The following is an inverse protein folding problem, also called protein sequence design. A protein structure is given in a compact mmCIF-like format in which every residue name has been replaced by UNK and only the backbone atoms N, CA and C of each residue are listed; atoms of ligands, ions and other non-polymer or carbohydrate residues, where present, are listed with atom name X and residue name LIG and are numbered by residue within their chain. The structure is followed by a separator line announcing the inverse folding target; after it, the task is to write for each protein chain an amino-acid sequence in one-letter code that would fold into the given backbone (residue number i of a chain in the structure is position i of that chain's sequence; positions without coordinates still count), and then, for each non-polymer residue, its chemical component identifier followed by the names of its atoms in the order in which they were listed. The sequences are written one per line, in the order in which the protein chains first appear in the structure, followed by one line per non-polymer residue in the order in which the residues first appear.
data_IF_617368771283
#
_entry.id   IF_617368771283
#
_cell.length_a   1.000
_cell.length_b   1.000
_cell.length_c   1.000
_cell.angle_alpha   90.00
_cell.angle_beta   90.00
_cell.angle_gamma   90.00
#
_symmetry.space_group_name_H-M   'P 1'
#
loop_
_entity.id
_entity.type
_entity.pdbx_description
1 polymer ?
#
# COMPACT_ATOMS: atom_id res chain seq x y z
N UNK A 1 -25.29 6.12 15.79
CA UNK A 1 -24.98 6.52 14.63
C UNK A 1 -23.86 6.09 13.93
N UNK A 2 -23.27 5.33 14.41
CA UNK A 2 -22.14 4.47 13.99
C UNK A 2 -22.35 3.22 13.20
N UNK A 3 -23.62 2.40 13.75
CA UNK A 3 -24.08 1.33 13.54
C UNK A 3 -24.75 1.46 12.21
N UNK A 4 -25.73 2.76 12.07
CA UNK A 4 -26.67 2.93 10.65
C UNK A 4 -25.79 3.26 9.58
N UNK A 5 -24.60 3.78 9.73
CA UNK A 5 -23.80 4.27 8.78
C UNK A 5 -22.88 2.52 8.48
N UNK A 6 -22.53 2.19 9.16
CA UNK A 6 -22.55 0.41 8.72
C UNK A 6 -23.14 -0.37 8.27
N UNK A 7 -24.29 -0.43 8.71
CA UNK A 7 -25.67 -1.13 7.58
C UNK A 7 -25.91 -0.50 6.20
N UNK A 8 -26.00 0.51 6.49
CA UNK A 8 -25.89 1.61 4.89
C UNK A 8 -24.76 1.39 3.85
N UNK A 9 -23.75 1.39 4.72
CA UNK A 9 -22.40 0.81 3.64
C UNK A 9 -22.89 -0.45 3.01
N UNK A 10 -23.26 -1.65 4.27
CA UNK A 10 -22.90 -3.27 4.12
C UNK A 10 -24.59 -3.46 3.11
N UNK A 11 -25.99 -2.48 3.30
CA UNK A 11 -26.98 -2.38 2.22
C UNK A 11 -26.33 -2.09 0.48
N UNK A 12 -25.61 -1.40 0.67
CA UNK A 12 -25.16 -0.91 -0.88
C UNK A 12 -24.03 -1.76 -1.53
N UNK A 13 -23.23 -2.22 -0.88
CA UNK A 13 -22.76 -3.02 -0.87
C UNK A 13 -22.79 -4.73 -1.67
N UNK A 14 -24.43 -4.77 -1.21
CA UNK A 14 -24.93 -6.16 -1.54
C UNK A 14 -25.85 -6.18 -2.87
N UNK A 15 -25.92 -5.02 -3.47
CA UNK A 15 -26.67 -4.62 -4.69
C UNK A 15 -26.22 -4.98 -5.76
N UNK A 16 -24.76 -5.32 -6.03
CA UNK A 16 -24.43 -5.04 -7.32
C UNK A 16 -22.92 -5.49 -7.39
N UNK A 17 -22.62 -5.89 -8.55
CA UNK A 17 -21.04 -7.13 -9.01
C UNK A 17 -20.07 -6.86 -7.70
N UNK A 18 -19.87 -7.58 -6.80
CA UNK A 18 -18.93 -8.02 -5.56
C UNK A 18 -18.06 -8.85 -6.22
N UNK A 19 -17.05 -8.54 -5.81
CA UNK A 19 -15.39 -9.47 -6.77
C UNK A 19 -14.71 -9.37 -5.10
N UNK A 20 -14.07 -10.73 -4.80
CA UNK A 20 -13.51 -11.31 -3.90
C UNK A 20 -11.93 -11.37 -4.80
N UNK A 21 -10.89 -10.92 -4.61
CA UNK A 21 -9.52 -11.28 -5.12
C UNK A 21 -8.56 -11.52 -3.95
N UNK A 22 -7.95 -12.91 -3.98
CA UNK A 22 -6.87 -12.85 -3.18
C UNK A 22 -5.32 -12.69 -4.12
N UNK A 23 -4.35 -12.07 -3.71
CA UNK A 23 -3.51 -11.90 -4.29
C UNK A 23 -2.08 -12.41 -3.77
N UNK A 24 -1.00 -12.66 -4.33
CA UNK A 24 0.33 -12.86 -4.00
C UNK A 24 1.14 -12.21 -4.59
N UNK A 25 2.48 -11.54 -3.94
CA UNK A 25 3.35 -10.58 -4.74
C UNK A 25 4.53 -10.07 -3.84
N UNK A 26 5.33 -9.06 -4.35
CA UNK A 26 6.31 -8.70 -3.69
C UNK A 26 5.65 -6.72 -3.26
N UNK A 27 6.27 -6.40 -2.32
CA UNK A 27 5.86 -5.52 -1.73
C UNK A 27 7.54 -4.50 -1.52
N UNK A 28 7.86 -3.77 -1.84
CA UNK A 28 9.60 -3.43 -1.97
C UNK A 28 9.72 -1.87 -1.46
N UNK A 29 10.24 -1.56 -0.25
CA UNK A 29 10.50 -0.03 0.29
C UNK A 29 11.97 -0.08 -0.22
N UNK A 30 11.96 1.51 -1.05
CA UNK A 30 12.87 2.12 -1.28
C UNK A 30 13.31 3.37 -0.23
N UNK A 31 14.67 3.24 0.07
CA UNK A 31 14.59 4.70 1.04
C UNK A 31 16.68 5.11 0.13
N UNK A 32 16.78 6.57 0.53
CA UNK A 32 17.92 6.89 0.38
C UNK A 32 17.82 8.10 0.95
N UNK A 33 19.27 8.46 1.11
CA UNK A 33 20.16 8.93 2.28
C UNK A 33 20.97 9.75 1.45
N UNK A 34 22.50 10.74 1.39
CA UNK A 34 23.18 11.59 0.50
C UNK A 34 23.88 10.98 -0.16
N UNK A 35 22.86 10.20 -1.35
CA UNK A 35 23.01 9.72 -2.48
C UNK A 35 23.35 7.96 -2.49
N UNK A 36 23.29 7.33 -1.15
CA UNK A 36 23.25 5.93 -1.14
C UNK A 36 21.49 5.43 -1.41
N UNK A 37 21.36 4.91 -1.88
CA UNK A 37 19.53 4.42 -2.23
C UNK A 37 20.22 2.55 -1.84
N UNK A 38 19.00 2.59 -1.11
CA UNK A 38 18.82 1.17 -0.53
C UNK A 38 17.56 0.67 -1.12
N UNK A 39 17.03 -0.59 -1.18
CA UNK A 39 15.78 -1.23 -1.30
C UNK A 39 16.17 -2.48 -0.59
N UNK A 40 14.59 -2.78 -0.02
CA UNK A 40 14.54 -3.64 0.60
C UNK A 40 12.83 -4.44 0.91
N UNK A 41 12.94 -5.69 -0.02
CA UNK A 41 11.45 -6.62 -0.51
C UNK A 41 10.93 -7.50 0.64
N UNK A 42 10.06 -7.75 0.70
CA UNK A 42 9.16 -8.51 0.99
C UNK A 42 8.17 -9.31 0.00
N UNK A 43 7.82 -10.50 0.46
CA UNK A 43 6.67 -11.32 0.04
C UNK A 43 5.78 -10.61 0.66
N UNK A 44 3.78 -10.40 0.37
CA UNK A 44 3.25 -9.90 0.14
C UNK A 44 1.81 -10.93 -0.02
N UNK A 45 0.93 -11.11 1.05
CA UNK A 45 -0.69 -11.20 0.84
C UNK A 45 -1.63 -10.09 0.74
N UNK A 46 -2.49 -10.04 -0.65
CA UNK A 46 -3.67 -8.89 -0.32
C UNK A 46 -4.85 -9.34 -0.84
N UNK A 47 -6.18 -9.50 -0.01
CA UNK A 47 -7.55 -9.23 -0.16
C UNK A 47 -8.27 -8.02 -0.52
N UNK A 48 -8.46 -8.29 -1.96
CA UNK A 48 -9.31 -6.86 -2.15
C UNK A 48 -10.53 -7.37 -2.41
N UNK A 49 -11.51 -6.33 -2.04
CA UNK A 49 -12.85 -6.47 -2.44
C UNK A 49 -13.33 -5.34 -3.84
N UNK A 50 -13.64 -5.39 -4.98
CA UNK A 50 -14.00 -4.90 -5.94
C UNK A 50 -15.21 -4.73 -6.27
N UNK A 51 -15.76 -3.77 -7.14
CA UNK A 51 -16.95 -3.51 -7.65
C UNK A 51 -16.25 -2.80 -8.67
N UNK A 52 -17.29 -2.78 -10.00
CA UNK A 52 -17.63 -2.05 -11.24
C UNK A 52 -18.73 -1.61 -11.91
N UNK A 53 -18.91 -1.14 -12.08
CA UNK A 53 -20.38 -0.49 -13.02
C UNK A 53 -20.21 0.21 -14.13
N UNK A 54 -20.95 0.24 -15.21
CA UNK A 54 -20.87 1.11 -16.50
C UNK A 54 -22.61 1.15 -16.58
N UNK A 55 -22.46 2.19 -16.95
CA UNK A 55 -23.75 2.54 -17.64
C UNK A 55 -24.91 2.54 -16.54
N UNK A 56 -24.26 3.53 -15.17
CA UNK A 56 -25.48 3.86 -14.15
C UNK A 56 -26.67 4.86 -14.89
N UNK A 57 -27.93 4.09 -14.26
CA UNK A 57 -29.10 4.29 -14.61
C UNK A 57 -29.40 4.96 -15.89
N UNK A 58 -28.62 4.08 -16.93
CA UNK A 58 -28.71 4.50 -18.17
C UNK A 58 -28.42 5.86 -18.64
N UNK A 59 -26.74 5.88 -17.96
CA UNK A 59 -26.21 7.22 -18.15
C UNK A 59 -24.93 6.81 -18.62
N UNK A 60 -24.35 7.31 -20.00
CA UNK A 60 -22.56 7.22 -20.00
C UNK A 60 -21.86 7.08 -18.69
N UNK A 61 -22.43 7.50 -17.39
CA UNK A 61 -21.58 7.05 -16.35
C UNK A 61 -20.90 5.78 -15.82
N UNK A 62 -19.70 6.09 -15.08
CA UNK A 62 -19.59 4.69 -14.61
C UNK A 62 -18.51 5.14 -13.10
N UNK A 63 -18.74 4.22 -11.76
CA UNK A 63 -18.05 4.03 -11.09
C UNK A 63 -17.99 2.83 -10.79
N UNK A 64 -16.35 2.74 -9.61
CA UNK A 64 -15.89 1.63 -9.30
C UNK A 64 -15.23 2.01 -8.37
N UNK A 65 -14.75 0.74 -7.38
CA UNK A 65 -14.19 0.60 -5.87
C UNK A 65 -13.47 -0.14 -5.76
N UNK A 66 -12.20 -0.18 -5.48
CA UNK A 66 -11.28 -1.37 -4.53
C UNK A 66 -10.93 -0.51 -3.25
N UNK A 67 -10.94 -1.99 -2.70
CA UNK A 67 -10.62 -2.40 -1.07
C UNK A 67 -9.52 -3.14 -0.76
N UNK A 68 -8.10 -2.69 -0.91
CA UNK A 68 -7.35 -4.02 -0.71
C UNK A 68 -6.84 -3.87 0.38
N UNK A 69 -6.74 -5.20 1.57
CA UNK A 69 -5.71 -5.36 2.82
C UNK A 69 -5.27 -6.42 2.15
N UNK A 70 -3.68 -5.67 2.98
CA UNK A 70 -2.47 -6.14 2.44
C UNK A 70 -1.12 -6.38 3.65
N UNK A 71 -1.41 -7.97 3.78
CA UNK A 71 0.09 -8.29 4.87
C UNK A 71 1.35 -8.80 4.28
N UNK A 72 2.51 -8.40 4.96
CA UNK A 72 3.69 -8.99 4.71
C UNK A 72 3.97 -10.29 5.71
N UNK A 73 4.95 -11.30 4.71
CA UNK A 73 5.96 -12.06 5.68
C UNK A 73 6.34 -11.19 6.50
N UNK A 74 6.98 -11.94 7.77
CA UNK A 74 7.92 -10.93 8.58
C UNK A 74 9.41 -11.44 7.86
N UNK A 75 10.42 -10.14 7.34
CA UNK A 75 11.51 -9.67 7.67
C UNK A 75 12.11 -9.60 8.23
N UNK A 76 13.28 -10.81 8.32
CA UNK A 76 13.83 -10.81 9.73
C UNK A 76 15.37 -10.47 9.29
N UNK A 77 15.55 -9.41 10.16
CA UNK A 77 16.94 -8.49 9.46
C UNK A 77 17.71 -9.16 11.14
N UNK A 78 19.26 -9.62 10.14
CA UNK A 78 19.90 -10.25 11.88
C UNK A 78 20.98 -8.82 11.84
N UNK A 79 21.25 -9.07 13.53
CA UNK A 79 22.10 -8.21 14.42
C UNK A 79 23.48 -8.40 13.83
N UNK A 80 23.54 -6.42 13.19
CA UNK A 80 24.81 -6.33 13.02
C UNK A 80 25.40 -5.45 14.14
N UNK A 81 27.12 -5.55 13.65
CA UNK A 81 28.32 -5.12 14.57
C UNK A 81 28.88 -4.59 13.74
N UNK A 82 28.95 -2.49 14.06
CA UNK A 82 29.45 -1.98 13.28
C UNK A 82 30.76 -1.37 14.14
N UNK A 83 31.68 -2.17 13.53
CA UNK A 83 33.23 -1.82 13.96
C UNK A 83 33.92 -0.50 13.74
N UNK A 84 33.64 -0.48 12.47
CA UNK A 84 34.35 0.98 11.98
C UNK A 84 33.83 2.43 11.57
N UNK A 85 32.51 2.19 11.52
CA UNK A 85 31.46 3.79 11.57
C UNK A 85 31.56 4.87 12.31
N UNK A 86 32.10 4.14 13.91
CA UNK A 86 31.83 5.05 14.87
C UNK A 86 33.25 6.07 14.96
N UNK A 87 33.78 4.89 14.01
CA UNK A 87 35.50 5.62 14.24
C UNK A 87 35.69 6.86 13.11
N UNK A 88 34.75 6.51 11.68
CA UNK A 88 34.99 7.51 10.84
C UNK A 88 33.78 8.73 11.31
N UNK A 89 32.73 8.40 11.79
CA UNK A 89 31.78 9.94 11.89
C UNK A 89 32.23 10.72 13.24
N UNK A 90 32.75 10.29 14.43
CA UNK A 90 33.66 10.75 15.17
C UNK A 90 34.97 10.91 15.05
N UNK A 91 35.48 11.40 13.76
CA UNK A 91 36.66 11.73 13.64
C UNK A 91 37.47 13.05 14.35
N UNK A 92 36.79 13.10 15.60
CA UNK A 92 36.69 13.99 16.39
C UNK A 92 37.49 13.70 18.35
N UNK A 93 36.91 12.54 18.28
CA UNK A 93 36.51 11.96 19.65
C UNK A 93 36.74 10.53 19.65
N UNK A 94 37.71 9.58 19.41
CA UNK A 94 37.68 8.31 19.49
C UNK A 94 36.71 7.71 20.88
N UNK A 95 35.87 7.23 20.42
CA UNK A 95 34.77 6.44 21.32
C UNK A 95 35.84 5.12 21.90
N UNK A 96 35.55 5.07 23.18
CA UNK A 96 36.65 4.15 24.23
C UNK A 96 35.80 2.71 23.76
N UNK A 97 34.89 2.69 22.81
CA UNK A 97 34.39 1.01 22.77
C UNK A 97 33.91 1.48 21.57
N UNK A 98 34.57 0.36 20.72
CA UNK A 98 34.69 0.07 18.78
C UNK A 98 33.40 -0.90 18.67
N UNK A 99 32.17 -1.05 19.49
CA UNK A 99 31.20 -1.98 19.03
C UNK A 99 29.96 -1.40 19.36
N UNK A 100 29.24 -1.02 18.00
CA UNK A 100 28.01 -0.75 18.10
C UNK A 100 27.26 -1.66 17.26
N UNK A 101 26.24 -2.25 18.06
CA UNK A 101 25.18 -3.35 17.49
C UNK A 101 23.79 -3.14 17.30
N UNK A 102 23.72 -3.28 16.11
CA UNK A 102 22.23 -3.16 15.97
C UNK A 102 21.82 -4.70 15.97
N UNK A 103 20.28 -4.24 17.14
CA UNK A 103 19.83 -5.84 17.55
C UNK A 103 19.06 -6.07 16.18
N UNK A 104 18.89 -7.66 16.23
CA UNK A 104 18.07 -8.56 15.43
C UNK A 104 16.66 -7.39 15.19
N UNK A 105 16.30 -7.38 14.19
CA UNK A 105 14.84 -6.82 14.33
C UNK A 105 13.80 -7.76 13.01
N UNK A 106 12.34 -7.56 13.33
CA UNK A 106 11.44 -8.36 12.36
C UNK A 106 11.06 -7.01 12.27
N UNK A 107 10.32 -7.25 10.77
CA UNK A 107 9.58 -6.01 10.13
C UNK A 107 8.29 -6.87 9.74
N UNK A 108 7.23 -5.87 9.46
CA UNK A 108 6.05 -6.75 9.15
C UNK A 108 5.62 -5.73 8.45
N UNK A 109 4.89 -5.51 7.03
CA UNK A 109 4.44 -4.19 6.54
C UNK A 109 2.83 -5.24 6.21
N UNK A 110 2.10 -4.48 6.50
CA UNK A 110 0.38 -4.08 6.47
C UNK A 110 -0.01 -3.29 5.79
N UNK A 111 -1.40 -3.23 5.66
CA UNK A 111 -2.20 -1.78 5.08
C UNK A 111 -3.41 -2.01 4.67
N UNK A 112 -3.63 -0.77 4.27
CA UNK A 112 -5.18 -1.13 3.51
C UNK A 112 -4.93 0.57 2.80
N UNK A 113 -5.19 -0.11 1.16
CA UNK A 113 -5.77 0.97 -0.09
C UNK A 113 -6.97 1.03 -0.59
N UNK A 114 -7.47 1.97 -0.19
CA UNK A 114 -9.24 2.32 -0.98
C UNK A 114 -8.75 3.01 -2.05
N UNK A 115 -9.45 3.02 -2.80
CA UNK A 115 -9.90 3.46 -4.07
C UNK A 115 -11.46 3.93 -4.63
N UNK A 116 -11.73 4.79 -4.96
CA UNK A 116 -13.09 5.12 -5.88
C UNK A 116 -12.79 5.59 -7.12
N UNK A 117 -13.51 5.32 -8.51
CA UNK A 117 -13.18 5.58 -9.24
C UNK A 117 -14.65 5.98 -10.07
N UNK A 118 -14.41 7.49 -10.61
CA UNK A 118 -15.70 7.32 -11.42
C UNK A 118 -15.38 8.67 -12.40
N UNK A 119 -15.77 8.22 -13.74
CA UNK A 119 -16.04 9.05 -15.14
C UNK A 119 -16.91 8.23 -16.24
N UNK A 120 -16.78 8.98 -17.09
CA UNK A 120 -17.50 9.00 -18.65
C UNK A 120 -17.19 7.69 -19.38
N UNK A 121 -17.73 6.78 -19.66
CA UNK A 121 -17.51 5.52 -21.05
C UNK A 121 -17.71 6.87 -22.33
N UNK A 122 -16.43 6.22 -23.02
CA UNK A 122 -16.38 7.00 -24.16
C UNK A 122 -16.65 5.97 -25.38
N UNK A 123 -16.46 5.16 -25.21
CA UNK A 123 -17.55 3.72 -26.21
C UNK A 123 -18.78 3.57 -26.19
N UNK A 124 -19.16 3.51 -25.10
CA UNK A 124 -20.61 3.33 -25.05
C UNK A 124 -21.59 2.71 -26.20
N UNK A 125 -20.74 1.44 -26.66
CA UNK A 125 -20.80 0.05 -27.47
C UNK A 125 -22.08 -0.80 -26.36
N UNK A 126 -21.66 -1.42 -25.40
CA UNK A 126 -22.71 -2.28 -24.72
C UNK A 126 -21.71 -2.48 -23.42
N UNK A 127 -22.22 -3.46 -22.64
CA UNK A 127 -21.85 -3.42 -21.38
C UNK A 127 -20.32 -4.50 -21.42
N UNK A 128 -19.83 -4.84 -22.73
CA UNK A 128 -18.90 -6.26 -22.70
C UNK A 128 -17.82 -4.96 -23.51
N UNK A 129 -17.90 -4.23 -23.50
CA UNK A 129 -17.01 -3.14 -24.41
C UNK A 129 -17.13 -2.07 -24.10
N UNK A 130 -15.65 -1.60 -23.19
CA UNK A 130 -16.16 -0.56 -22.11
C UNK A 130 -14.83 0.36 -22.22
N UNK A 131 -14.50 1.62 -22.30
CA UNK A 131 -13.45 2.70 -22.15
C UNK A 131 -14.22 3.87 -21.36
N UNK A 132 -13.78 3.97 -19.82
CA UNK A 132 -13.94 4.27 -19.07
C UNK A 132 -12.72 5.73 -18.78
N UNK A 133 -13.24 7.11 -19.36
CA UNK A 133 -12.16 8.14 -18.82
C UNK A 133 -12.14 8.95 -17.30
N UNK A 134 -11.43 8.94 -16.37
CA UNK A 134 -12.55 9.50 -15.20
C UNK A 134 -11.41 9.80 -14.07
N UNK A 135 -11.97 9.89 -13.00
CA UNK A 135 -10.93 10.43 -12.01
C UNK A 135 -10.97 9.35 -10.77
N UNK A 136 -9.57 9.00 -10.11
CA UNK A 136 -9.41 8.36 -9.17
C UNK A 136 -9.63 9.28 -7.53
N UNK A 137 -10.22 9.06 -6.90
CA UNK A 137 -10.12 9.42 -5.37
C UNK A 137 -9.80 8.20 -4.14
N UNK A 138 -8.74 8.22 -3.39
CA UNK A 138 -8.25 7.19 -2.85
C UNK A 138 -7.59 7.61 -1.32
N UNK A 139 -7.65 6.43 -0.81
CA UNK A 139 -6.72 6.61 0.59
C UNK A 139 -5.87 5.27 0.88
N UNK A 140 -4.66 5.31 1.04
CA UNK A 140 -3.51 4.94 1.33
C UNK A 140 -3.11 4.55 3.16
N UNK A 141 -3.08 3.61 3.37
CA UNK A 141 -2.77 3.68 4.78
C UNK A 141 -1.92 2.08 4.87
N UNK A 142 -0.19 2.05 4.77
CA UNK A 142 0.51 1.12 5.05
C UNK A 142 0.97 1.37 6.32
N UNK A 143 1.48 0.39 6.86
CA UNK A 143 2.22 0.51 8.14
C UNK A 143 3.32 -0.34 8.42
N UNK A 144 4.44 0.02 9.04
CA UNK A 144 5.42 -1.02 9.43
C UNK A 144 5.34 -1.35 10.46
N UNK A 145 5.34 -2.31 11.07
CA UNK A 145 5.41 -3.21 12.59
C UNK A 145 6.79 -3.74 12.73
N UNK A 146 7.70 -3.02 13.38
CA UNK A 146 8.82 -3.68 13.73
C UNK A 146 9.11 -3.64 15.46
N UNK A 147 10.24 -4.85 15.20
CA UNK A 147 10.30 -5.14 16.83
C UNK A 147 11.08 -6.35 16.80
N UNK A 148 12.31 -6.30 18.25
CA UNK A 148 13.17 -6.91 18.19
C UNK A 148 12.52 -8.25 19.60
N UNK A 149 13.35 -9.06 19.00
CA UNK A 149 13.68 -10.56 20.30
C UNK A 149 14.57 -10.11 20.69
N UNK A 150 15.81 -9.83 20.44
CA UNK A 150 17.40 -9.72 21.48
C UNK A 150 16.81 -8.24 22.49
N UNK A 151 17.69 -8.49 23.20
CA UNK A 151 18.04 -7.73 24.35
C UNK A 151 19.57 -6.75 24.00
N UNK A 152 19.40 -5.75 23.69
CA UNK A 152 20.38 -5.06 23.35
C UNK A 152 21.93 -5.77 24.19
N UNK A 153 22.87 -5.41 23.61
CA UNK A 153 24.24 -5.83 24.90
C UNK A 153 24.58 -5.03 25.50
N UNK A 154 24.83 -5.38 26.59
CA UNK A 154 25.44 -4.45 27.57
C UNK A 154 25.99 -3.13 27.32
N UNK A 155 27.09 -3.32 26.48
CA UNK A 155 27.86 -2.24 25.41
C UNK A 155 26.67 -1.34 24.41
N UNK A 156 25.77 -1.50 23.70
CA UNK A 156 24.86 -0.61 22.97
C UNK A 156 24.11 0.11 24.24
N UNK A 157 23.62 -0.92 25.03
CA UNK A 157 23.01 -0.24 25.94
C UNK A 157 23.70 1.04 26.93
N UNK A 158 25.22 0.99 27.26
CA UNK A 158 25.69 2.18 28.14
C UNK A 158 25.93 3.08 26.70
N UNK A 159 26.35 3.17 25.66
CA UNK A 159 26.44 3.72 24.58
C UNK A 159 24.97 4.57 24.29
N UNK A 160 23.98 3.83 24.36
CA UNK A 160 22.94 4.73 24.61
C UNK A 160 22.39 5.40 25.98
N UNK A 161 22.63 5.23 26.92
CA UNK A 161 22.62 5.84 28.32
C UNK A 161 23.55 6.70 28.02
N UNK A 162 24.81 7.02 27.58
CA UNK A 162 26.26 7.99 27.98
C UNK A 162 25.06 9.05 26.90
N UNK A 163 24.34 8.63 25.79
CA UNK A 163 24.04 9.81 24.83
C UNK A 163 22.73 10.13 25.08
N UNK A 164 21.66 9.38 25.69
CA UNK A 164 20.76 10.24 25.80
C UNK A 164 19.94 9.88 27.37
N UNK A 165 19.00 10.89 28.42
CA UNK A 165 18.95 11.24 29.32
C UNK A 165 17.40 10.09 29.63
N UNK A 166 17.22 9.52 28.78
CA UNK A 166 15.59 8.23 28.87
C UNK A 166 15.70 7.10 28.10
N UNK A 167 16.60 5.95 28.91
CA UNK A 167 16.95 4.85 28.66
C UNK A 167 15.76 4.02 28.53
N UNK A 168 14.56 4.15 28.96
CA UNK A 168 13.19 3.09 29.16
C UNK A 168 12.97 3.84 27.59
N UNK A 169 12.86 4.85 26.93
CA UNK A 169 12.42 5.57 25.79
C UNK A 169 12.98 4.35 24.76
N UNK A 170 14.33 4.20 24.89
CA UNK A 170 15.43 3.63 23.83
C UNK A 170 14.86 2.06 23.71
N UNK A 171 14.98 1.48 25.21
CA UNK A 171 14.54 0.01 25.27
C UNK A 171 12.98 -0.32 24.51
N UNK A 172 11.93 0.43 24.69
CA UNK A 172 10.62 0.76 24.13
C UNK A 172 10.62 0.74 22.34
N UNK A 173 11.63 1.22 21.94
CA UNK A 173 12.20 1.56 20.31
C UNK A 173 12.56 0.43 19.90
N UNK A 174 13.04 -0.34 20.49
CA UNK A 174 13.60 -1.35 20.20
C UNK A 174 12.91 -3.14 20.25
N UNK A 175 11.63 -2.80 21.27
CA UNK A 175 11.18 -3.67 21.64
C UNK A 175 9.62 -3.65 20.62
N UNK A 176 9.43 -2.20 20.55
CA UNK A 176 8.18 -2.51 19.39
C UNK A 176 7.87 -1.26 19.04
N UNK A 177 7.98 -1.04 17.85
CA UNK A 177 7.19 0.15 17.08
C UNK A 177 6.59 -0.06 16.18
N UNK A 178 5.82 0.72 15.43
CA UNK A 178 5.23 1.19 14.32
C UNK A 178 5.06 2.67 13.98
N UNK A 179 5.15 2.39 12.12
CA UNK A 179 5.23 3.55 11.60
C UNK A 179 3.79 3.41 10.60
N UNK A 180 3.09 4.32 10.66
CA UNK A 180 2.25 4.20 9.86
C UNK A 180 2.26 5.58 8.81
N UNK A 181 1.80 5.34 7.92
CA UNK A 181 2.05 6.29 6.28
C UNK A 181 0.37 6.44 5.65
N UNK A 182 -0.04 7.44 5.88
CA UNK A 182 -1.43 7.64 5.71
C UNK A 182 -1.68 9.01 4.28
N UNK A 183 -1.70 8.38 3.17
CA UNK A 183 -2.20 9.53 1.91
C UNK A 183 -3.35 9.45 1.28
N UNK A 184 -3.74 10.94 1.10
CA UNK A 184 -5.09 10.85 -0.25
C UNK A 184 -4.77 10.91 -1.12
N UNK A 185 -5.26 10.76 -2.25
CA UNK A 185 -4.75 10.25 -3.72
C UNK A 185 -6.12 10.90 -4.56
N UNK A 186 -5.49 11.96 -5.38
CA UNK A 186 -6.24 11.93 -6.44
C UNK A 186 -6.03 12.34 -7.82
N UNK A 187 -6.35 12.07 -9.24
CA UNK A 187 -5.78 11.70 -10.11
C UNK A 187 -6.46 10.98 -11.31
N UNK A 188 -6.37 11.50 -12.52
CA UNK A 188 -6.86 11.23 -13.77
C UNK A 188 -6.78 9.21 -13.73
N UNK A 189 -8.02 8.70 -13.91
CA UNK A 189 -7.92 7.38 -14.52
C UNK A 189 -8.49 6.84 -15.72
N UNK A 190 -8.11 5.65 -16.41
CA UNK A 190 -8.73 4.79 -17.29
C UNK A 190 -9.01 3.42 -17.17
N UNK A 191 -9.71 2.98 -17.37
CA UNK A 191 -10.81 1.66 -17.31
C UNK A 191 -11.09 1.18 -18.37
N UNK A 192 -10.89 -0.17 -19.10
CA UNK A 192 -11.57 -0.56 -20.55
C UNK A 192 -11.21 -2.10 -20.02
N UNK A 193 -12.35 -2.78 -20.80
CA UNK A 193 -13.05 -3.78 -20.96
C UNK A 193 -13.63 -3.72 -22.26
N UNK A 194 -12.75 -5.06 -22.67
CA UNK A 194 -13.39 -5.64 -24.15
C UNK A 194 -13.67 -7.62 -23.87
N UNK A 195 -15.01 -7.76 -24.43
CA UNK A 195 -14.92 -8.96 -24.69
C UNK A 195 -14.02 -9.67 -26.07
N UNK A 196 -13.41 -11.06 -25.46
CA UNK A 196 -12.96 -11.83 -26.69
C UNK A 196 -13.70 -12.65 -27.48
N UNK A 197 -14.71 -13.20 -26.09
CA UNK A 197 -15.61 -14.16 -26.99
C UNK A 197 -17.22 -13.97 -25.60
N UNK A 198 -17.98 -15.35 -25.75
CA UNK A 198 -18.88 -15.11 -24.67
C UNK A 198 -18.26 -15.36 -23.21
N UNK A 199 -17.15 -15.99 -23.13
CA UNK A 199 -16.61 -16.57 -21.96
C UNK A 199 -15.62 -15.71 -21.39
N UNK A 200 -14.72 -15.12 -22.18
CA UNK A 200 -13.76 -14.71 -21.69
C UNK A 200 -13.44 -12.97 -22.20
N UNK A 201 -13.47 -12.06 -21.28
CA UNK A 201 -13.41 -10.66 -21.20
C UNK A 201 -11.96 -10.23 -20.98
N UNK A 202 -10.83 -9.16 -21.36
CA UNK A 202 -9.84 -8.85 -21.16
C UNK A 202 -10.35 -7.11 -20.61
N UNK A 203 -9.45 -7.19 -19.48
CA UNK A 203 -9.77 -5.74 -18.81
C UNK A 203 -8.26 -4.91 -18.40
N UNK A 204 -8.34 -3.63 -17.97
CA UNK A 204 -7.20 -3.07 -17.88
C UNK A 204 -8.19 -1.62 -16.99
N UNK A 205 -6.65 -1.26 -16.08
CA UNK A 205 -6.83 -0.27 -15.40
C UNK A 205 -5.63 0.49 -15.02
N UNK A 206 -5.83 2.09 -15.79
CA UNK A 206 -4.57 2.95 -15.52
C UNK A 206 -4.57 4.27 -14.46
N UNK A 207 -4.27 4.37 -13.49
CA UNK A 207 -3.84 5.40 -12.71
C UNK A 207 -2.84 6.47 -12.30
N UNK A 208 -2.92 7.65 -12.71
CA UNK A 208 -1.80 8.47 -12.23
C UNK A 208 -2.33 9.87 -10.90
N UNK A 209 -1.74 9.63 -10.01
CA UNK A 209 -2.69 10.44 -8.84
C UNK A 209 -1.31 11.71 -8.64
N UNK A 210 -1.99 12.66 -8.08
CA UNK A 210 -1.39 13.16 -6.88
C UNK A 210 -1.72 13.08 -5.49
N UNK A 211 -0.85 12.52 -4.00
CA UNK A 211 -0.90 12.07 -2.89
C UNK A 211 -0.32 13.30 -2.32
N UNK A 212 -1.11 13.51 -0.56
CA UNK A 212 -0.77 13.87 0.08
C UNK A 212 -1.17 13.30 1.46
N UNK A 213 -0.22 13.53 2.38
CA UNK A 213 -0.66 12.88 3.98
C UNK A 213 0.60 12.95 4.79
N UNK A 214 0.40 11.82 5.56
CA UNK A 214 1.63 12.41 6.98
C UNK A 214 2.19 10.92 6.91
N UNK A 215 3.60 10.90 7.77
CA UNK A 215 4.11 9.40 8.08
C UNK A 215 3.98 10.02 9.80
N UNK A 216 3.76 9.02 10.78
CA UNK A 216 3.53 9.14 11.97
C UNK A 216 4.29 7.88 12.40
N UNK A 217 5.04 8.09 13.44
CA UNK A 217 5.68 6.72 14.26
C UNK A 217 5.16 6.81 15.87
N UNK A 218 4.92 5.84 16.08
CA UNK A 218 4.54 5.85 17.68
C UNK A 218 5.58 6.13 18.70
N UNK A 219 7.03 6.28 18.60
CA UNK A 219 7.67 6.77 19.15
C UNK A 219 7.94 7.85 19.59
N UNK A 220 8.12 8.89 17.88
CA UNK A 220 7.90 10.31 17.69
C UNK A 220 6.56 11.01 17.82
N UNK A 221 6.24 11.99 19.13
CA UNK A 221 5.16 12.78 18.79
C UNK A 221 5.23 14.10 17.99
N UNK A 222 5.96 13.60 16.58
CA UNK A 222 6.02 14.67 15.75
C UNK A 222 4.67 13.87 14.42
N UNK A 223 4.57 14.62 13.41
CA UNK A 223 4.14 14.17 12.03
C UNK A 223 4.71 14.63 11.35
N UNK A 224 4.74 13.71 10.07
CA UNK A 224 6.02 14.25 8.86
C UNK A 224 4.55 14.33 7.73
N UNK A 225 4.73 15.76 7.62
CA UNK A 225 3.82 15.84 5.96
C UNK A 225 4.54 15.17 4.87
N UNK A 226 3.68 14.40 3.82
CA UNK A 226 4.27 14.21 3.07
C UNK A 226 3.31 14.27 1.55
N UNK A 227 4.06 14.61 0.50
CA UNK A 227 3.67 14.92 -0.92
C UNK A 227 4.45 14.34 -1.82
N UNK A 228 3.57 13.70 -2.68
CA UNK A 228 4.39 12.80 -4.30
C UNK A 228 3.41 12.21 -5.06
N UNK A 229 3.79 11.55 -6.09
CA UNK A 229 2.75 10.67 -6.93
C UNK A 229 2.30 9.51 -6.64
N UNK A 230 1.20 8.80 -7.07
CA UNK A 230 1.00 7.26 -6.99
C UNK A 230 0.32 6.87 -8.29
N UNK A 231 1.17 5.70 -8.65
CA UNK A 231 0.54 5.31 -10.15
C UNK A 231 0.00 3.94 -9.35
N UNK A 232 -0.96 3.57 -10.42
CA UNK A 232 -1.48 2.05 -10.30
C UNK A 232 -2.00 1.44 -11.81
N UNK A 233 -1.77 0.36 -12.04
CA UNK A 233 -2.05 -0.45 -13.33
C UNK A 233 -2.41 -1.88 -12.72
N UNK A 234 -3.84 -1.97 -13.39
CA UNK A 234 -4.01 -3.50 -13.20
C UNK A 234 -4.44 -4.08 -14.33
N UNK A 235 -3.92 -5.62 -15.01
CA UNK A 235 -4.91 -6.15 -15.89
C UNK A 235 -4.82 -7.73 -15.83
N UNK A 236 -6.12 -7.96 -16.33
CA UNK A 236 -6.50 -9.44 -15.99
C UNK A 236 -7.81 -9.32 -16.75
N UNK A 237 -8.08 -10.99 -16.97
CA UNK A 237 -9.34 -11.89 -17.68
C UNK A 237 -10.36 -11.78 -16.58
N UNK A 238 -11.41 -11.82 -17.24
CA UNK A 238 -12.99 -12.37 -16.66
C UNK A 238 -13.00 -13.53 -17.41
N UNK A 239 -13.45 -14.17 -16.41
CA UNK A 239 -13.57 -15.83 -17.14
C UNK A 239 -15.61 -16.42 -16.82
N UNK A 240 -16.07 -16.24 -17.65
CA UNK A 240 -17.92 -16.25 -17.25
C UNK A 240 -17.77 -17.73 -17.87
N UNK A 241 -17.84 -19.07 -16.47
CA UNK A 241 -17.65 -20.53 -17.21
C UNK A 241 -19.10 -21.29 -18.01
N UNK A 242 -20.39 -20.48 -17.30
CA UNK A 242 -21.49 -20.61 -17.78
C UNK A 242 -22.65 -19.18 -18.61
N UNK A 243 -23.08 -19.80 -19.46
CA UNK A 243 -23.85 -18.77 -20.62
C UNK A 243 -25.42 -19.56 -19.78
N UNK A 244 -25.46 -20.43 -18.94
CA UNK A 244 -26.62 -20.78 -18.54
C UNK A 244 -26.39 -20.81 -17.12
N UNK A 245 -27.82 -21.00 -16.28
CA UNK A 245 -28.05 -21.40 -15.28
C UNK A 245 -27.64 -22.97 -15.05
N UNK A 246 -26.56 -23.57 -14.12
CA UNK A 246 -25.83 -24.88 -14.29
C UNK A 246 -26.48 -25.28 -12.91
N UNK A 247 -27.11 -26.73 -12.89
CA UNK A 247 -28.31 -26.97 -11.69
C UNK A 247 -27.44 -28.65 -11.62
N UNK A 248 -26.82 -28.82 -10.18
CA UNK A 248 -26.45 -29.96 -10.10
C UNK A 248 -26.59 -30.25 -8.57
N UNK A 249 -27.54 -31.25 -8.30
CA UNK A 249 -28.42 -31.52 -7.31
C UNK A 249 -29.10 -30.42 -6.83
N UNK A 250 -28.62 -29.93 -5.84
CA UNK A 250 -29.24 -29.19 -5.15
C UNK A 250 -28.87 -27.71 -4.96
N UNK A 251 -27.81 -27.53 -5.96
CA UNK A 251 -27.02 -26.37 -6.06
C UNK A 251 -27.18 -25.74 -7.59
N UNK A 252 -27.84 -24.89 -7.81
CA UNK A 252 -27.92 -23.86 -8.76
C UNK A 252 -26.58 -22.85 -8.65
N UNK A 253 -26.00 -23.04 -10.37
CA UNK A 253 -24.81 -22.17 -10.05
C UNK A 253 -25.19 -21.01 -11.37
N UNK A 254 -25.35 -19.56 -11.31
CA UNK A 254 -26.29 -18.46 -12.12
C UNK A 254 -25.07 -18.58 -12.80
N UNK A 255 -25.15 -18.15 -14.36
CA UNK A 255 -24.47 -17.40 -15.27
C UNK A 255 -23.61 -16.01 -15.10
N UNK A 256 -24.26 -15.50 -13.94
CA UNK A 256 -23.85 -14.19 -13.49
C UNK A 256 -22.13 -14.67 -12.52
N UNK A 257 -22.35 -15.63 -12.06
CA UNK A 257 -20.94 -16.05 -11.47
C UNK A 257 -19.61 -15.69 -12.65
N UNK A 258 -18.57 -15.30 -12.07
CA UNK A 258 -17.34 -14.74 -12.90
C UNK A 258 -16.39 -15.09 -12.19
N UNK A 259 -14.87 -15.24 -12.69
CA UNK A 259 -13.94 -15.83 -11.98
C UNK A 259 -12.72 -14.77 -13.04
N UNK A 260 -11.65 -14.03 -12.24
CA UNK A 260 -10.92 -13.63 -12.60
C UNK A 260 -9.53 -13.91 -12.15
N UNK A 261 -8.73 -13.30 -13.25
CA UNK A 261 -6.79 -13.35 -13.05
C UNK A 261 -6.30 -12.38 -13.12
N UNK A 262 -5.61 -11.63 -12.77
CA UNK A 262 -4.64 -10.83 -13.15
C UNK A 262 -3.40 -10.69 -12.44
N UNK A 263 -3.01 -9.01 -12.62
CA UNK A 263 -1.98 -8.31 -12.25
C UNK A 263 -2.04 -7.35 -12.47
N UNK A 264 -1.57 -6.64 -10.77
CA UNK A 264 -2.06 -5.40 -10.28
C UNK A 264 -0.10 -5.07 -9.95
N UNK A 265 0.32 -3.74 -10.41
CA UNK A 265 1.03 -3.14 -9.86
C UNK A 265 0.88 -1.59 -9.36
N UNK A 266 1.24 -1.37 -7.90
CA UNK A 266 1.06 0.22 -7.02
C UNK A 266 2.39 0.81 -7.03
N UNK A 267 2.68 1.96 -7.36
CA UNK A 267 3.93 2.61 -6.89
C UNK A 267 3.02 3.67 -5.77
N UNK A 268 3.79 4.37 -4.87
CA UNK A 268 4.30 5.27 -4.18
C UNK A 268 5.23 5.93 -3.85
N UNK A 269 5.33 7.48 -4.46
CA UNK A 269 6.57 8.14 -4.57
C UNK A 269 6.47 9.46 -3.50
N UNK A 270 7.98 9.20 -2.77
CA UNK A 270 7.66 10.35 -1.98
C UNK A 270 8.64 11.63 -2.34
N UNK A 271 7.96 12.14 -2.91
CA UNK A 271 8.64 13.66 -3.66
C UNK A 271 8.92 14.75 -2.72
N UNK A 272 7.99 15.02 -1.58
CA UNK A 272 8.63 16.13 -0.52
C UNK A 272 7.87 15.76 0.73
N UNK A 273 9.07 15.52 1.93
CA UNK A 273 8.69 16.12 3.19
C UNK A 273 9.04 17.09 4.21
N UNK A 274 7.77 17.24 4.66
CA UNK A 274 7.61 18.26 5.42
C UNK A 274 7.86 17.75 6.66
N UNK A 275 9.04 18.59 7.09
CA UNK A 275 9.57 17.81 8.65
C UNK A 275 9.42 19.18 9.72
N UNK A 276 8.43 19.41 10.24
CA UNK A 276 7.86 20.22 11.34
C UNK A 276 8.41 19.81 12.87
N UNK A 277 9.68 20.77 13.37
CA UNK A 277 10.43 20.38 14.48
C UNK A 277 10.47 21.71 15.31
N UNK A 278 9.75 21.87 16.62
CA UNK A 278 10.03 22.91 17.07
C UNK A 278 9.46 24.20 16.34
N UNK A 279 8.23 24.06 15.46
CA UNK A 279 7.68 25.12 15.09
C UNK A 279 8.47 25.67 13.71
N UNK A 280 9.20 25.09 13.45
CA UNK A 280 10.32 25.09 12.25
C UNK A 280 10.11 24.24 11.13
N UNK A 281 8.60 24.67 9.93
CA UNK A 281 9.03 23.79 8.59
C UNK A 281 10.38 23.77 7.74
N UNK A 282 11.01 22.61 7.69
CA UNK A 282 11.97 22.37 6.81
C UNK A 282 11.69 21.33 5.59
N UNK A 283 11.29 21.83 4.35
CA UNK A 283 10.88 21.29 3.40
C UNK A 283 12.18 19.95 3.11
N UNK A 284 11.82 18.87 2.43
CA UNK A 284 12.98 17.99 1.80
C UNK A 284 13.47 17.74 0.97
N UNK A 285 12.81 19.41 0.11
CA UNK A 285 13.36 20.17 -1.28
C UNK A 285 15.03 20.86 -0.46
N UNK A 286 14.93 20.97 0.53
CA UNK A 286 16.21 22.08 1.20
C UNK A 286 16.73 20.57 0.99
N UNK A 287 16.49 19.27 1.70
CA UNK A 287 17.49 17.96 1.81
C UNK A 287 17.46 17.34 -0.02
N UNK A 288 17.16 17.73 -0.54
CA UNK A 288 17.33 17.14 -2.31
C UNK A 288 18.57 17.26 -2.30
N UNK A 289 19.78 18.01 -2.16
CA UNK A 289 21.20 17.85 -2.16
C UNK A 289 21.73 16.70 -1.63
N UNK A 290 20.78 16.46 -0.39
CA UNK A 290 21.12 15.12 0.02
C UNK A 290 20.88 13.66 -0.44
N UNK A 291 19.95 13.69 -1.33
CA UNK A 291 19.14 13.02 -2.19
C UNK A 291 18.31 11.96 -1.19
N UNK A 292 17.95 12.83 -0.34
CA UNK A 292 16.46 12.23 0.43
C UNK A 292 15.56 11.69 -0.85
N UNK A 293 15.21 10.12 -0.34
CA UNK A 293 13.97 9.42 -1.00
C UNK A 293 13.15 8.43 -0.70
N UNK A 294 12.27 8.41 -0.84
CA UNK A 294 11.49 7.36 -0.04
C UNK A 294 10.31 6.63 -1.66
N UNK A 295 10.26 5.50 -1.57
CA UNK A 295 8.93 5.46 -2.13
C UNK A 295 8.46 3.72 -2.11
N UNK A 296 7.88 3.44 -2.12
CA UNK A 296 7.28 2.23 -2.14
C UNK A 296 6.51 1.75 -3.52
N UNK A 297 6.22 0.57 -3.84
CA UNK A 297 5.99 -0.18 -4.53
C UNK A 297 5.37 -1.27 -4.48
N UNK A 298 4.56 -2.21 -4.68
CA UNK A 298 3.62 -3.44 -4.92
C UNK A 298 3.43 -3.88 -6.11
N UNK A 299 4.13 -5.39 -6.45
CA UNK A 299 3.63 -6.07 -7.45
C UNK A 299 2.38 -7.36 -7.19
N UNK A 300 1.18 -7.87 -7.81
CA UNK A 300 0.70 -8.55 -7.32
C UNK A 300 -0.12 -9.64 -8.42
N UNK A 301 0.16 -10.63 -8.61
CA UNK A 301 -0.56 -11.40 -9.01
C UNK A 301 -1.56 -12.01 -8.29
N UNK A 302 -3.13 -11.84 -9.00
CA UNK A 302 -4.06 -12.53 -7.93
C UNK A 302 -5.04 -13.10 -9.25
N UNK A 303 -5.82 -13.93 -7.98
CA UNK A 303 -7.58 -14.79 -8.96
C UNK A 303 -8.40 -13.79 -7.57
N UNK A 304 -9.52 -14.08 -8.50
CA UNK A 304 -10.66 -13.73 -7.82
C UNK A 304 -11.86 -14.65 -8.52
N UNK A 305 -12.89 -14.25 -7.17
CA UNK A 305 -14.77 -14.79 -8.04
C UNK A 305 -15.39 -13.61 -8.07
N UNK A 306 -16.20 -13.24 -8.51
CA UNK A 306 -17.37 -12.50 -9.23
C UNK A 306 -18.76 -13.02 -9.05
N UNK A 307 -19.84 -12.18 -8.71
CA UNK A 307 -21.26 -12.09 -8.85
C UNK A 307 -21.28 -10.47 -9.32
N UNK A 308 -21.69 -11.22 -10.45
CA UNK A 308 -22.63 -10.09 -11.54
C UNK A 308 -24.79 -9.88 -11.05
N UNK A 309 -24.90 -8.76 -10.43
CA UNK A 309 -26.34 -8.78 -10.26
C UNK A 309 -26.76 -8.60 -11.27
#
# INVERSE_FOLDING_TARGET
MKKIVLSLVTLTLLSSATEFQYGSGTFNMTGGFLGLTGSVGTDIDTFTLSERHSNVAGSDIFYGYDFTWMDSKTLKQAQHTYNDMVTVANGFNPMPTNKWEIPSMDYRVKGLDANIRVGYDVVNENQDNFLGLGLLIGLSIPWIDSSSSAVPSDDSIQFIIDNRENLATAYDYFEKTKTSIMTYKIGPSINFQKSLNENISIYGLGSFAYQTGYIKNDHIDSKFSVNGTYQEYNVGFYFTPFTETYKWGWLSISPRLYGTLGYKYSKWDVDEMLINTSGVEMSSKILDPLGMKLGFDSSVAYAGVGYSF
#
